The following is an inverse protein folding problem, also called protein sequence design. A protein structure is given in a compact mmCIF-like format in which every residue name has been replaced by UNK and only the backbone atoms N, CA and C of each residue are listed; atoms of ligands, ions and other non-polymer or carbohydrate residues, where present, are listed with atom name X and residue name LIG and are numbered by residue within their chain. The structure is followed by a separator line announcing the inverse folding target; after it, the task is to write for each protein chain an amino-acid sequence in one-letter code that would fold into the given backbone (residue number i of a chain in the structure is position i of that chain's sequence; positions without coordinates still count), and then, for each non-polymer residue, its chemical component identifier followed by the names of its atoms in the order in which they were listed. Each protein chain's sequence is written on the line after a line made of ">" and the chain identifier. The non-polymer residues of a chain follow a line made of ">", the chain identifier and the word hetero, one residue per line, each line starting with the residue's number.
data_IF_118932218763
#
_entry.id   IF_118932218763
#
_cell.length_a   1.000
_cell.length_b   1.000
_cell.length_c   1.000
_cell.angle_alpha   90.00
_cell.angle_beta   90.00
_cell.angle_gamma   90.00
#
_symmetry.space_group_name_H-M   'P 1'
#
loop_
_entity.id
_entity.type
_entity.pdbx_description
1 polymer ?
#
# COMPACT_ATOMS: atom_id res chain seq x y z
N UNK A 1 -61.18 65.12 47.97
CA UNK A 1 -61.03 64.25 49.00
C UNK A 1 -59.45 64.18 49.56
N UNK A 2 -59.33 64.62 51.03
CA UNK A 2 -58.56 65.00 52.40
C UNK A 2 -57.49 63.22 51.79
N UNK A 3 -56.17 62.92 52.42
CA UNK A 3 -55.81 63.36 53.67
C UNK A 3 -54.31 63.39 53.64
N UNK A 4 -53.59 63.88 54.50
CA UNK A 4 -52.46 63.99 55.00
C UNK A 4 -51.19 62.82 55.36
N UNK A 5 -50.03 63.22 55.65
CA UNK A 5 -48.67 62.46 55.66
C UNK A 5 -48.66 61.97 57.25
N UNK A 6 -47.52 61.32 57.92
CA UNK A 6 -46.33 62.26 58.42
C UNK A 6 -44.87 61.78 58.80
N UNK A 7 -43.95 62.57 59.04
CA UNK A 7 -42.46 62.38 60.00
C UNK A 7 -42.06 61.55 59.65
N UNK A 8 -40.29 61.27 59.46
CA UNK A 8 -39.12 62.01 60.50
C UNK A 8 -38.39 61.95 60.12
N UNK A 9 -36.65 62.64 60.28
CA UNK A 9 -35.29 63.11 60.65
C UNK A 9 -35.14 62.00 61.70
N UNK A 10 -33.66 61.90 62.07
CA UNK A 10 -32.63 62.85 62.05
C UNK A 10 -31.02 62.19 61.69
N UNK A 11 -30.21 62.98 61.72
CA UNK A 11 -28.80 63.36 62.07
C UNK A 11 -27.58 62.79 62.12
N UNK A 12 -26.47 63.59 61.23
CA UNK A 12 -24.96 64.31 61.67
C UNK A 12 -24.26 64.01 61.88
N UNK A 13 -22.73 64.38 62.29
CA UNK A 13 -22.51 65.35 61.61
C UNK A 13 -20.74 65.59 61.67
N UNK A 14 -20.40 66.75 60.94
CA UNK A 14 -18.93 67.57 61.09
C UNK A 14 -17.96 67.14 60.34
N UNK A 15 -16.95 67.45 60.12
CA UNK A 15 -16.26 68.97 60.50
C UNK A 15 -15.52 69.39 59.22
N UNK A 16 -15.06 71.24 58.98
CA UNK A 16 -14.67 71.89 58.63
C UNK A 16 -13.15 71.29 58.39
N UNK A 17 -11.79 72.06 57.66
CA UNK A 17 -11.75 73.56 57.53
C UNK A 17 -10.72 74.08 56.47
N UNK A 18 -10.59 75.41 56.48
CA UNK A 18 -10.28 76.18 55.79
C UNK A 18 -8.93 76.10 55.41
N UNK A 19 -8.17 76.51 53.65
CA UNK A 19 -7.29 76.60 52.95
C UNK A 19 -6.35 77.83 53.20
N UNK A 20 -5.00 77.57 53.38
CA UNK A 20 -3.64 78.54 53.27
C UNK A 20 -3.27 78.68 52.11
N UNK A 21 -2.92 79.66 51.60
CA UNK A 21 -2.22 79.76 50.15
C UNK A 21 -1.60 80.61 49.91
N UNK A 22 -0.10 79.58 49.64
CA UNK A 22 1.12 80.01 49.15
C UNK A 22 2.16 78.40 48.38
N UNK A 23 2.60 78.32 46.97
CA UNK A 23 3.41 77.77 46.21
C UNK A 23 3.28 78.02 45.03
N UNK A 24 4.65 79.01 44.72
CA UNK A 24 4.60 79.67 43.27
C UNK A 24 4.98 78.73 42.33
N UNK A 25 4.74 78.76 40.92
CA UNK A 25 4.60 77.90 40.10
C UNK A 25 5.92 77.70 39.50
N UNK A 26 6.87 77.14 39.31
CA UNK A 26 8.19 76.70 38.79
C UNK A 26 8.10 75.93 37.41
N UNK A 27 7.53 75.84 36.41
CA UNK A 27 7.57 74.98 34.79
C UNK A 27 8.75 74.08 34.69
N UNK A 28 8.72 72.90 35.10
CA UNK A 28 9.67 71.73 34.83
C UNK A 28 9.71 71.33 33.45
N UNK A 29 11.16 71.25 32.71
CA UNK A 29 12.03 71.90 31.24
C UNK A 29 11.36 69.93 31.03
N UNK A 30 11.05 69.85 29.51
CA UNK A 30 10.51 68.39 28.89
C UNK A 30 11.63 67.62 29.18
N UNK A 31 11.56 66.35 29.55
CA UNK A 31 12.44 65.22 29.57
C UNK A 31 12.48 63.98 28.45
N UNK A 32 13.31 64.61 27.00
CA UNK A 32 13.17 63.39 25.77
C UNK A 32 13.53 61.80 26.60
N UNK A 33 12.79 60.90 25.99
CA UNK A 33 12.73 59.51 26.09
C UNK A 33 13.79 58.84 25.38
N UNK A 34 14.30 58.15 26.06
CA UNK A 34 15.05 57.62 25.43
C UNK A 34 14.68 56.00 24.67
N UNK A 35 15.81 55.73 23.22
CA UNK A 35 14.48 54.83 22.20
C UNK A 35 15.10 53.49 22.70
N UNK A 36 15.65 53.15 24.11
CA UNK A 36 15.86 51.88 24.99
C UNK A 36 14.57 51.69 25.06
N UNK A 37 13.90 52.43 25.95
CA UNK A 37 12.59 52.39 26.53
C UNK A 37 11.59 51.68 25.48
N UNK A 38 11.26 53.03 24.13
CA UNK A 38 10.20 52.41 23.16
C UNK A 38 10.89 50.77 22.50
N UNK A 39 11.98 50.19 22.36
CA UNK A 39 12.50 48.90 22.04
C UNK A 39 11.66 47.95 23.21
N UNK A 40 12.18 47.87 24.25
CA UNK A 40 11.43 47.36 25.46
C UNK A 40 10.06 47.60 25.64
N UNK A 41 9.17 48.12 25.26
CA UNK A 41 7.87 48.76 25.43
C UNK A 41 7.32 47.92 24.32
N UNK A 42 7.93 47.97 23.20
CA UNK A 42 7.67 47.03 22.34
C UNK A 42 7.69 45.39 21.93
N UNK A 43 8.61 45.10 22.80
CA UNK A 43 8.79 43.76 22.80
C UNK A 43 7.94 42.98 23.53
N UNK A 44 7.18 44.26 24.92
CA UNK A 44 6.42 43.64 26.02
C UNK A 44 4.75 43.75 25.63
N UNK A 45 4.62 44.27 24.46
CA UNK A 45 3.15 44.43 23.76
C UNK A 45 2.57 43.43 23.35
N UNK A 46 1.24 43.30 23.78
CA UNK A 46 0.43 41.63 23.58
C UNK A 46 0.43 41.64 22.30
N UNK A 47 0.29 42.49 21.18
CA UNK A 47 0.44 42.49 19.44
C UNK A 47 1.55 41.44 19.22
N UNK A 48 2.80 41.83 19.75
CA UNK A 48 4.38 41.31 19.41
C UNK A 48 4.04 39.41 19.60
N UNK A 49 3.65 39.09 20.95
CA UNK A 49 3.32 38.07 21.92
C UNK A 49 2.21 37.38 20.53
N UNK A 50 1.38 37.85 20.49
CA UNK A 50 0.09 37.39 19.16
C UNK A 50 0.87 37.05 18.20
N UNK A 51 1.56 37.54 17.87
CA UNK A 51 2.15 38.12 16.24
C UNK A 51 3.06 36.64 16.44
N UNK A 52 3.93 36.30 17.52
CA UNK A 52 4.62 34.95 17.38
C UNK A 52 3.66 33.90 17.57
N UNK A 53 2.69 33.93 18.43
CA UNK A 53 1.99 32.50 18.48
C UNK A 53 1.17 32.57 17.43
N UNK A 54 0.53 33.35 16.27
CA UNK A 54 -0.11 33.21 15.08
C UNK A 54 0.87 32.57 14.13
N UNK A 55 2.17 33.14 13.98
CA UNK A 55 2.99 32.17 13.04
C UNK A 55 3.88 30.78 13.55
N UNK A 56 3.71 30.54 14.87
CA UNK A 56 4.56 29.40 15.49
C UNK A 56 3.03 28.26 15.34
N UNK A 57 1.65 28.64 15.16
CA UNK A 57 0.47 27.96 14.88
C UNK A 57 0.79 27.64 13.44
N UNK A 58 0.15 28.77 12.48
CA UNK A 58 0.71 28.05 11.23
C UNK A 58 1.73 27.24 11.05
N UNK A 59 3.17 27.23 11.15
CA UNK A 59 4.27 26.76 11.28
C UNK A 59 4.14 25.26 11.81
N UNK A 60 3.77 25.21 12.59
CA UNK A 60 3.28 23.88 13.15
C UNK A 60 2.07 22.96 12.12
N UNK A 61 0.92 24.04 12.11
CA UNK A 61 -0.18 22.83 11.06
C UNK A 61 0.23 23.01 9.77
N UNK A 62 1.30 23.61 9.07
CA UNK A 62 2.15 23.27 8.02
C UNK A 62 3.45 21.78 8.52
N UNK A 63 3.77 22.15 9.36
CA UNK A 63 4.74 20.40 9.90
C UNK A 63 3.50 19.51 9.89
N UNK A 64 2.54 19.74 10.80
CA UNK A 64 1.73 18.32 10.80
C UNK A 64 1.46 18.02 9.60
N UNK A 65 0.87 18.89 8.56
CA UNK A 65 0.40 18.68 7.60
C UNK A 65 1.41 18.24 6.52
N UNK A 66 2.31 18.45 6.12
CA UNK A 66 3.54 17.81 5.47
C UNK A 66 4.16 16.35 6.21
N UNK A 67 4.12 16.03 7.28
CA UNK A 67 4.00 15.15 8.19
C UNK A 67 2.92 13.63 8.08
N UNK A 68 1.56 14.65 7.70
CA UNK A 68 0.48 13.59 7.37
C UNK A 68 0.45 13.61 5.57
N UNK A 69 0.94 14.00 4.96
CA UNK A 69 0.88 13.53 3.38
C UNK A 69 2.03 12.99 2.75
N UNK A 70 3.09 12.88 3.75
CA UNK A 70 4.12 12.01 3.66
C UNK A 70 3.94 10.43 4.26
N UNK A 71 3.24 10.16 5.36
CA UNK A 71 2.66 8.83 5.84
C UNK A 71 1.64 8.56 4.85
N UNK A 72 0.51 9.22 4.26
CA UNK A 72 -0.28 8.70 3.49
C UNK A 72 0.47 8.69 2.11
N UNK A 73 1.30 9.29 1.24
CA UNK A 73 2.44 8.53 0.73
C UNK A 73 2.36 7.44 0.56
N UNK A 74 3.67 7.52 1.70
CA UNK A 74 3.65 5.91 1.93
C UNK A 74 3.01 5.13 2.21
N UNK A 75 1.76 4.76 2.87
CA UNK A 75 0.59 4.17 2.86
C UNK A 75 0.33 3.83 1.37
N UNK A 76 -0.01 4.71 0.69
CA UNK A 76 -0.35 4.49 -0.73
C UNK A 76 0.63 3.38 -1.28
N UNK A 77 2.00 3.45 -1.10
CA UNK A 77 2.81 2.45 -2.13
C UNK A 77 2.64 0.69 -1.48
N UNK A 78 2.26 0.80 -0.63
CA UNK A 78 2.08 -0.59 0.55
C UNK A 78 0.15 -0.69 0.10
N UNK A 79 -0.27 0.00 -1.01
CA UNK A 79 -1.89 -0.68 -1.18
C UNK A 79 -1.90 -0.93 -2.46
N UNK A 80 -0.82 -0.54 -3.01
CA UNK A 80 -0.64 -1.37 -4.45
C UNK A 80 -0.67 -2.82 -4.24
N UNK A 81 -1.64 -3.33 -4.72
CA UNK A 81 -1.23 -5.08 -4.85
C UNK A 81 -0.51 -5.58 -5.68
N UNK A 82 0.55 -6.48 -5.05
CA UNK A 82 1.17 -7.06 -5.86
C UNK A 82 0.78 -7.26 -7.19
N UNK A 83 1.26 -7.21 -7.95
CA UNK A 83 0.51 -8.08 -9.86
C UNK A 83 0.57 -9.40 -9.68
N UNK A 84 -0.51 -10.14 -9.05
CA UNK A 84 -0.70 -11.23 -9.18
C UNK A 84 -0.39 -11.87 -10.26
N UNK A 85 0.53 -12.37 -10.78
CA UNK A 85 1.06 -13.22 -12.45
C UNK A 85 -0.52 -13.73 -12.15
N UNK A 86 -0.49 -13.90 -14.04
CA UNK A 86 -1.64 -13.91 -14.57
C UNK A 86 -1.76 -15.67 -14.35
N UNK A 87 -0.75 -16.54 -14.12
CA UNK A 87 -0.58 -18.18 -14.11
C UNK A 87 -1.31 -18.74 -12.97
N UNK A 88 -0.71 -17.58 -11.74
CA UNK A 88 -1.77 -18.01 -10.43
C UNK A 88 -2.88 -18.86 -10.70
N UNK A 89 -3.39 -19.55 -9.67
CA UNK A 89 -4.58 -20.05 -9.81
C UNK A 89 -4.48 -21.95 -10.19
N UNK A 90 -5.86 -22.56 -10.37
CA UNK A 90 -5.80 -23.59 -10.59
C UNK A 90 -6.14 -23.80 -12.19
N UNK A 91 -5.44 -25.40 -12.84
CA UNK A 91 -5.88 -25.13 -14.36
C UNK A 91 -5.36 -26.66 -14.61
N UNK A 92 -6.50 -27.31 -15.02
CA UNK A 92 -6.54 -28.65 -15.36
C UNK A 92 -6.23 -28.57 -16.71
N UNK A 93 -5.24 -29.75 -16.68
CA UNK A 93 -5.11 -30.56 -17.90
C UNK A 93 -5.64 -31.42 -18.31
N UNK A 94 -5.13 -31.91 -19.92
CA UNK A 94 -6.48 -33.20 -20.47
C UNK A 94 -6.66 -34.49 -19.92
N UNK A 95 -5.45 -34.62 -19.41
CA UNK A 95 -5.45 -35.91 -18.59
C UNK A 95 -6.23 -36.01 -17.42
N UNK A 96 -6.53 -34.86 -16.60
CA UNK A 96 -7.46 -34.54 -15.47
C UNK A 96 -6.00 -34.36 -14.61
N UNK A 97 -5.31 -33.88 -14.26
CA UNK A 97 -3.82 -33.42 -13.50
C UNK A 97 -4.23 -31.94 -13.27
N UNK A 98 -4.57 -31.26 -12.41
CA UNK A 98 -4.80 -30.05 -12.02
C UNK A 98 -3.32 -30.03 -11.69
N UNK A 99 -2.67 -28.62 -11.63
CA UNK A 99 -1.79 -27.56 -10.97
C UNK A 99 -2.25 -26.52 -10.38
N UNK A 100 -1.88 -25.93 -9.15
CA UNK A 100 -2.30 -24.95 -8.72
C UNK A 100 -0.92 -24.36 -8.42
N UNK A 101 -1.08 -23.25 -9.18
CA UNK A 101 0.29 -22.73 -8.69
C UNK A 101 -0.56 -20.79 -7.84
N UNK A 102 0.87 -21.17 -6.60
CA UNK A 102 0.53 -20.09 -5.63
C UNK A 102 1.36 -18.82 -5.85
N UNK A 103 0.87 -17.51 -5.52
CA UNK A 103 1.46 -16.48 -5.41
C UNK A 103 3.00 -16.25 -4.49
N UNK A 104 3.24 -17.24 -3.53
CA UNK A 104 4.85 -17.54 -3.18
C UNK A 104 5.95 -18.36 -3.99
N UNK A 105 5.11 -18.90 -5.23
CA UNK A 105 6.18 -19.43 -5.98
C UNK A 105 6.11 -21.16 -6.08
N UNK A 106 5.43 -21.47 -5.39
CA UNK A 106 5.14 -22.80 -5.49
C UNK A 106 3.41 -23.56 -6.46
N UNK A 107 4.30 -24.51 -6.62
CA UNK A 107 3.28 -25.43 -7.66
C UNK A 107 2.61 -26.61 -7.06
N UNK A 108 1.48 -26.97 -7.00
CA UNK A 108 1.03 -28.34 -6.34
C UNK A 108 0.43 -28.69 -8.01
N UNK A 109 0.42 -30.26 -7.52
CA UNK A 109 0.16 -30.90 -8.66
C UNK A 109 -0.81 -31.91 -8.00
N UNK A 110 -1.67 -32.46 -8.14
CA UNK A 110 -2.40 -33.51 -8.02
C UNK A 110 -2.10 -34.56 -7.28
N UNK A 111 -0.84 -34.92 -7.57
CA UNK A 111 0.08 -36.31 -6.28
C UNK A 111 0.66 -35.84 -5.59
N UNK A 112 0.22 -34.59 -5.03
CA UNK A 112 1.17 -34.29 -3.99
C UNK A 112 2.29 -33.86 -3.93
N UNK A 113 2.73 -33.18 -5.23
CA UNK A 113 4.24 -32.89 -5.09
C UNK A 113 3.97 -31.51 -5.44
N UNK A 114 5.07 -31.09 -4.64
CA UNK A 114 5.26 -29.71 -4.54
C UNK A 114 6.83 -29.65 -5.51
N UNK A 115 6.62 -28.17 -7.10
CA UNK A 115 7.26 -27.93 -7.34
C UNK A 115 7.69 -26.23 -6.95
N UNK A 116 8.66 -25.52 -7.35
CA UNK A 116 8.97 -24.36 -7.42
C UNK A 116 8.79 -24.03 -8.61
N UNK A 117 8.47 -22.41 -8.84
CA UNK A 117 7.84 -22.29 -10.25
C UNK A 117 8.46 -20.58 -9.89
N UNK A 118 8.48 -19.77 -11.43
CA UNK A 118 8.54 -19.03 -11.58
C UNK A 118 8.62 -18.37 -12.95
N UNK A 119 8.47 -16.97 -13.28
CA UNK A 119 8.13 -16.44 -14.68
C UNK A 119 9.13 -15.25 -15.21
N UNK A 120 9.45 -15.34 -16.20
CA UNK A 120 9.99 -14.25 -16.94
C UNK A 120 9.30 -14.02 -18.04
N UNK A 121 8.07 -12.93 -18.16
CA UNK A 121 7.17 -12.66 -19.04
C UNK A 121 6.42 -13.99 -19.48
N UNK A 122 6.77 -14.06 -20.64
CA UNK A 122 5.89 -15.54 -21.27
C UNK A 122 7.02 -16.45 -20.97
N UNK A 123 7.62 -16.71 -19.90
CA UNK A 123 8.63 -18.01 -20.35
C UNK A 123 8.77 -18.14 -18.42
N UNK A 124 8.31 -19.70 -18.09
CA UNK A 124 7.74 -20.51 -17.22
C UNK A 124 9.15 -21.59 -17.03
N UNK A 125 9.64 -21.16 -15.66
CA UNK A 125 10.22 -22.31 -15.65
C UNK A 125 9.91 -23.34 -13.80
N UNK A 126 9.69 -24.38 -14.73
CA UNK A 126 9.24 -25.57 -13.17
C UNK A 126 10.46 -26.60 -12.61
N UNK A 127 10.29 -26.20 -11.37
CA UNK A 127 12.04 -26.98 -10.82
C UNK A 127 11.33 -27.97 -9.58
N UNK A 128 11.64 -29.03 -9.81
CA UNK A 128 10.63 -30.30 -8.92
C UNK A 128 11.90 -31.01 -8.84
N UNK A 129 11.86 -31.80 -7.33
CA UNK A 129 12.60 -32.70 -6.78
C UNK A 129 11.93 -34.10 -6.89
N UNK A 130 12.34 -34.79 -7.51
CA UNK A 130 11.53 -36.14 -7.53
C UNK A 130 12.38 -37.26 -6.68
N UNK A 131 11.73 -37.88 -5.46
CA UNK A 131 12.47 -38.91 -4.60
C UNK A 131 11.71 -39.86 -5.45
N UNK A 132 13.03 -40.97 -5.19
CA UNK A 132 12.28 -42.12 -5.92
C UNK A 132 13.73 -43.10 -5.11
N UNK A 133 13.26 -44.70 -5.35
CA UNK A 133 13.91 -45.45 -4.88
C UNK A 133 14.62 -46.10 -5.84
N UNK A 134 16.22 -46.30 -5.84
CA UNK A 134 17.12 -47.16 -6.69
C UNK A 134 16.99 -48.14 -6.34
N UNK A 135 17.65 -49.34 -7.88
CA UNK A 135 17.44 -50.74 -7.81
C UNK A 135 18.04 -51.25 -6.41
N UNK A 136 19.09 -50.52 -5.48
CA UNK A 136 19.47 -50.74 -4.53
C UNK A 136 18.52 -50.44 -2.87
N UNK A 137 17.37 -50.31 -3.35
CA UNK A 137 15.88 -49.96 -2.40
C UNK A 137 16.88 -48.31 -1.33
N UNK A 138 17.15 -47.61 -2.00
CA UNK A 138 17.81 -46.25 -1.38
C UNK A 138 17.05 -45.42 -2.21
N UNK A 139 16.62 -44.22 -0.84
CA UNK A 139 15.64 -43.06 -1.60
C UNK A 139 16.57 -41.99 -2.18
N UNK A 140 16.70 -41.72 -3.60
CA UNK A 140 17.34 -41.18 -4.34
C UNK A 140 16.78 -39.85 -4.77
N UNK A 141 17.19 -38.52 -5.03
CA UNK A 141 16.03 -37.77 -5.41
C UNK A 141 16.95 -37.52 -6.71
N UNK A 142 16.17 -36.57 -8.00
CA UNK A 142 16.16 -36.48 -9.24
C UNK A 142 16.05 -34.69 -9.22
N UNK A 143 16.97 -34.02 -9.80
CA UNK A 143 16.37 -32.48 -10.31
C UNK A 143 15.65 -32.48 -11.50
N UNK A 144 14.75 -32.23 -11.54
CA UNK A 144 13.93 -32.09 -12.70
C UNK A 144 13.81 -30.23 -13.15
N UNK A 145 14.05 -29.95 -14.22
CA UNK A 145 14.04 -28.16 -14.60
C UNK A 145 13.13 -28.05 -15.93
N UNK A 146 11.95 -27.13 -16.17
CA UNK A 146 11.28 -27.39 -17.20
C UNK A 146 10.87 -26.02 -17.57
N UNK A 147 11.88 -25.83 -18.56
CA UNK A 147 11.58 -24.41 -19.37
C UNK A 147 10.52 -24.74 -20.59
N UNK A 148 9.13 -24.03 -20.16
CA UNK A 148 8.28 -23.52 -20.73
C UNK A 148 7.93 -22.52 -21.05
N UNK A 149 7.38 -21.99 -22.43
CA UNK A 149 6.70 -20.92 -23.09
C UNK A 149 5.45 -21.05 -23.00
N UNK A 150 4.89 -20.43 -22.15
CA UNK A 150 3.17 -20.33 -21.78
C UNK A 150 2.85 -18.74 -22.76
N UNK A 151 1.20 -19.06 -23.06
CA UNK A 151 0.48 -18.24 -23.45
C UNK A 151 -0.61 -18.25 -22.95
N UNK A 152 -1.36 -17.01 -22.55
CA UNK A 152 -2.91 -16.80 -21.63
C UNK A 152 -3.63 -16.35 -22.75
N UNK A 153 -5.20 -17.21 -22.85
CA UNK A 153 -5.89 -16.65 -23.46
C UNK A 153 -6.21 -15.50 -23.18
N UNK A 154 -7.12 -14.37 -23.92
CA UNK A 154 -7.48 -12.96 -23.80
C UNK A 154 -8.75 -13.10 -22.77
N UNK A 155 -9.26 -14.18 -22.22
CA UNK A 155 -10.34 -14.90 -21.53
C UNK A 155 -10.06 -14.82 -19.91
N UNK A 156 -8.08 -15.18 -19.97
CA UNK A 156 -7.72 -15.52 -18.96
C UNK A 156 -8.17 -16.96 -18.84
N UNK A 157 -8.75 -17.89 -19.58
CA UNK A 157 -9.52 -19.10 -18.78
C UNK A 157 -8.57 -20.72 -19.31
N UNK A 158 -8.13 -20.41 -20.28
CA UNK A 158 -7.14 -21.19 -21.08
C UNK A 158 -5.34 -20.66 -21.20
N UNK A 159 -4.39 -21.35 -20.97
CA UNK A 159 -2.88 -21.64 -21.12
C UNK A 159 -2.45 -22.43 -21.64
N UNK A 160 -1.55 -21.90 -23.13
CA UNK A 160 -1.07 -22.96 -23.57
C UNK A 160 0.20 -22.79 -23.42
N UNK A 161 0.93 -24.06 -22.95
CA UNK A 161 2.24 -24.43 -22.47
C UNK A 161 3.04 -25.10 -24.28
N UNK A 162 4.12 -24.38 -24.13
CA UNK A 162 5.05 -25.73 -25.05
C UNK A 162 6.77 -25.00 -24.67
N UNK A 163 6.79 -26.81 -24.01
CA UNK A 163 8.14 -26.96 -23.61
C UNK A 163 9.20 -26.47 -24.74
N UNK A 164 9.84 -25.95 -24.15
CA UNK A 164 11.36 -25.55 -24.73
C UNK A 164 12.39 -25.99 -24.20
N UNK A 165 12.84 -26.64 -23.18
CA UNK A 165 13.63 -27.48 -22.18
C UNK A 165 13.62 -28.12 -21.67
N UNK A 166 13.97 -30.13 -21.29
CA UNK A 166 13.42 -30.28 -20.03
C UNK A 166 14.79 -31.14 -19.33
N UNK A 167 15.77 -30.47 -18.47
CA UNK A 167 16.63 -31.00 -17.75
C UNK A 167 16.21 -31.71 -16.57
N UNK A 168 17.18 -33.17 -16.61
CA UNK A 168 17.26 -34.13 -15.57
C UNK A 168 18.31 -33.56 -15.00
N UNK A 169 18.58 -33.67 -13.79
CA UNK A 169 20.42 -33.58 -13.24
C UNK A 169 21.40 -32.98 -13.89
N UNK A 170 20.93 -31.69 -14.72
CA UNK A 170 21.25 -30.88 -15.57
C UNK A 170 21.53 -31.47 -16.27
N UNK A 171 20.91 -32.23 -17.16
CA UNK A 171 21.03 -33.59 -18.57
C UNK A 171 20.26 -32.73 -19.79
N UNK A 172 20.06 -32.32 -20.53
CA UNK A 172 18.40 -31.59 -21.22
C UNK A 172 18.51 -33.14 -21.60
N UNK A 173 17.50 -33.18 -21.74
CA UNK A 173 16.55 -34.55 -22.54
C UNK A 173 15.91 -34.34 -23.64
N UNK A 174 16.16 -34.94 -24.63
CA UNK A 174 15.23 -34.83 -25.48
C UNK A 174 13.63 -35.00 -25.88
N UNK A 175 13.18 -33.63 -25.80
CA UNK A 175 11.69 -33.72 -26.23
C UNK A 175 11.26 -33.98 -27.71
N UNK A 176 10.63 -35.09 -27.27
CA UNK A 176 9.78 -36.06 -28.65
C UNK A 176 8.68 -34.73 -28.96
N UNK A 177 8.44 -34.21 -29.88
CA UNK A 177 8.10 -32.81 -30.70
C UNK A 177 7.87 -31.78 -29.77
N UNK A 178 7.66 -30.64 -30.53
CA UNK A 178 7.04 -29.84 -29.27
C UNK A 178 5.71 -30.07 -28.92
N UNK A 179 5.62 -31.32 -27.40
CA UNK A 179 4.03 -31.05 -26.99
C UNK A 179 3.58 -29.93 -26.35
N UNK A 180 2.66 -29.51 -26.93
CA UNK A 180 1.71 -28.23 -26.03
C UNK A 180 0.81 -28.96 -25.54
N UNK A 181 0.71 -28.43 -24.44
CA UNK A 181 -0.43 -29.11 -23.50
C UNK A 181 -1.39 -27.36 -23.40
N UNK A 182 -2.81 -27.56 -23.68
CA UNK A 182 -3.74 -26.49 -23.40
C UNK A 182 -3.98 -27.05 -22.22
N UNK A 183 -4.09 -25.99 -20.72
CA UNK A 183 -4.49 -26.12 -19.21
C UNK A 183 -5.87 -25.29 -19.70
N UNK A 184 -6.78 -25.59 -18.69
CA UNK A 184 -7.99 -24.69 -18.35
C UNK A 184 -7.83 -24.59 -17.28
N UNK A 185 -8.64 -23.31 -16.95
CA UNK A 185 -9.23 -22.53 -15.69
C UNK A 185 -10.20 -23.90 -14.79
N UNK A 186 -9.89 -24.28 -13.42
CA UNK A 186 -10.84 -25.80 -13.26
C UNK A 186 -12.20 -24.57 -12.69
N UNK A 187 -12.65 -23.59 -12.70
CA UNK A 187 -13.43 -22.99 -13.05
C UNK A 187 -14.67 -22.74 -14.22
N UNK A 188 -13.67 -23.05 -15.27
CA UNK A 188 -14.74 -23.61 -16.48
C UNK A 188 -14.66 -25.40 -16.72
N UNK A 189 -13.69 -26.17 -16.22
CA UNK A 189 -13.46 -27.03 -16.16
C UNK A 189 -13.34 -27.92 -15.19
N UNK A 190 -13.81 -28.25 -14.20
CA UNK A 190 -13.66 -29.31 -13.05
C UNK A 190 -13.28 -30.64 -13.74
N UNK A 191 -13.73 -31.09 -14.51
CA UNK A 191 -13.22 -32.56 -14.65
C UNK A 191 -12.80 -33.06 -16.17
N UNK A 192 -12.31 -34.23 -16.49
CA UNK A 192 -12.04 -34.53 -17.86
C UNK A 192 -12.51 -34.54 -18.70
N UNK A 193 -14.19 -34.82 -18.56
CA UNK A 193 -15.41 -34.43 -19.31
C UNK A 193 -15.57 -32.91 -19.93
N UNK A 194 -16.03 -32.05 -18.87
CA UNK A 194 -16.29 -30.64 -19.43
C UNK A 194 -15.26 -29.95 -20.04
N UNK A 195 -13.61 -30.55 -19.33
CA UNK A 195 -12.34 -30.10 -20.15
C UNK A 195 -12.57 -30.68 -21.75
N UNK A 196 -13.00 -31.84 -22.12
CA UNK A 196 -13.13 -32.04 -23.35
C UNK A 196 -14.12 -31.38 -24.14
N UNK A 197 -15.35 -31.06 -23.97
CA UNK A 197 -15.96 -29.80 -24.04
C UNK A 197 -15.69 -28.79 -24.59
N UNK A 198 -15.18 -28.14 -23.65
CA UNK A 198 -14.29 -26.93 -23.38
C UNK A 198 -13.34 -26.36 -24.37
N UNK A 199 -12.29 -27.18 -24.43
CA UNK A 199 -11.23 -27.37 -25.18
C UNK A 199 -11.27 -26.69 -26.44
N UNK A 200 -12.21 -27.03 -26.98
CA UNK A 200 -12.18 -26.93 -28.64
C UNK A 200 -12.21 -25.49 -28.58
N UNK A 201 -13.06 -24.94 -27.74
CA UNK A 201 -13.32 -23.30 -28.05
C UNK A 201 -12.08 -22.33 -28.02
N UNK A 202 -11.10 -22.78 -27.46
CA UNK A 202 -9.51 -22.60 -27.58
C UNK A 202 -8.62 -22.81 -28.64
N UNK A 203 -9.26 -24.13 -29.49
CA UNK A 203 -8.36 -24.62 -30.50
C UNK A 203 -7.77 -23.29 -31.33
N UNK A 204 -8.38 -22.07 -31.69
CA UNK A 204 -8.20 -21.24 -32.98
C UNK A 204 -7.22 -20.35 -32.59
N UNK A 205 -7.45 -20.34 -30.80
CA UNK A 205 -5.86 -19.53 -29.77
C UNK A 205 -4.60 -20.08 -29.85
N UNK A 206 -4.17 -21.21 -29.89
CA UNK A 206 -3.12 -22.27 -29.66
C UNK A 206 -1.97 -21.26 -30.56
N UNK A 207 -0.65 -21.16 -29.75
CA UNK A 207 0.16 -20.24 -30.65
C UNK A 207 1.28 -20.63 -31.16
N UNK A 208 1.87 -20.08 -32.33
CA UNK A 208 2.40 -20.35 -32.89
C UNK A 208 4.10 -21.09 -32.87
N UNK A 209 4.52 -21.14 -31.28
CA UNK A 209 5.33 -22.21 -30.90
C UNK A 209 5.12 -23.43 -30.64
N UNK A 210 3.57 -23.68 -30.62
CA UNK A 210 2.42 -25.00 -30.91
C UNK A 210 2.62 -25.90 -32.29
N UNK A 211 2.78 -25.27 -32.96
CA UNK A 211 2.59 -25.84 -34.64
C UNK A 211 4.13 -25.61 -35.17
N UNK A 212 5.10 -25.19 -35.25
CA UNK A 212 6.17 -24.90 -35.55
C UNK A 212 7.18 -26.11 -35.33
N UNK A 213 6.63 -27.40 -35.95
CA UNK A 213 7.66 -28.14 -36.41
C UNK A 213 6.64 -29.46 -37.20
N UNK A 214 6.99 -29.34 -38.12
CA UNK A 214 6.20 -29.87 -39.18
C UNK A 214 7.33 -30.43 -40.35
#
# INVERSE_FOLDING_TARGET
>A
MTEEPPHTQPEQPSSSVNASPHAMYYAPQSKKRQFSEVVRNVQNHSAYKKGKEVLLEKKTLYSIGVALFIILALTLIFMIPEPTEPIEGEWMKADGEVYTFKGNGQMMSGIQMTSAWTTDGSQLTVITELNYMDESNKVTSRLVVQNIQFTITEDENAMWWSWQSVLIDDQEQDIAEPQCALLLRTSIAENTYEYSVVSDNYNNEKPESCTQNA
#
